data_IF_197822242371
#
_entry.id   IF_197822242371
#
_cell.length_a   1.000
_cell.length_b   1.000
_cell.length_c   1.000
_cell.angle_alpha   90.00
_cell.angle_beta   90.00
_cell.angle_gamma   90.00
#
_symmetry.space_group_name_H-M   'P 1'
#
loop_
_entity.id
_entity.type
_entity.pdbx_description
1 polymer ?
#
# COMPACT_ATOMS: atom_id res chain seq x y z
N UNK A 1 -8.89 20.30 19.77
CA UNK A 1 -7.44 19.27 19.55
C UNK A 1 -8.07 17.77 18.99
N UNK A 2 -7.45 17.47 17.77
CA UNK A 2 -8.00 15.94 17.62
C UNK A 2 -6.39 15.59 17.58
N UNK A 3 -6.96 14.25 18.29
CA UNK A 3 -5.31 13.53 18.27
C UNK A 3 -4.70 12.49 17.36
N UNK A 4 -4.27 12.83 16.78
CA UNK A 4 -3.32 12.36 15.98
C UNK A 4 -2.00 11.78 16.91
N UNK A 5 -2.51 10.66 17.10
CA UNK A 5 -1.56 10.24 18.01
C UNK A 5 -0.72 9.35 16.73
N UNK A 6 0.97 9.40 16.55
CA UNK A 6 1.58 8.58 15.77
C UNK A 6 1.34 6.97 15.82
N UNK A 7 1.18 6.43 14.58
CA UNK A 7 1.16 4.78 14.48
C UNK A 7 2.38 4.72 15.60
N UNK A 8 2.22 3.28 16.40
CA UNK A 8 2.78 2.55 17.07
C UNK A 8 3.81 2.40 15.54
N UNK A 9 5.51 2.85 16.63
CA UNK A 9 6.80 3.10 15.85
C UNK A 9 6.25 1.65 14.63
N UNK A 10 6.43 1.84 13.26
CA UNK A 10 6.15 0.77 12.00
C UNK A 10 7.75 0.26 12.13
N UNK A 11 7.13 -1.28 11.73
CA UNK A 11 8.25 -1.96 11.69
C UNK A 11 9.60 -1.39 10.35
N UNK A 12 10.42 -1.61 10.33
CA UNK A 12 11.19 -1.75 9.15
C UNK A 12 11.19 -2.26 7.82
N UNK A 13 9.65 -3.43 8.17
CA UNK A 13 9.40 -3.88 6.95
C UNK A 13 7.98 -2.68 6.52
N UNK A 14 7.39 -2.69 7.57
CA UNK A 14 5.94 -1.80 7.28
C UNK A 14 6.23 -0.11 6.22
N UNK A 15 7.60 0.10 7.06
CA UNK A 15 7.92 1.50 6.19
C UNK A 15 8.45 0.98 4.83
N UNK A 16 9.17 0.53 4.27
CA UNK A 16 9.25 -0.34 3.05
C UNK A 16 8.27 -0.34 2.07
N UNK A 17 7.05 -1.16 2.59
CA UNK A 17 5.82 -1.49 2.10
C UNK A 17 5.27 -0.17 2.12
N UNK A 18 5.21 0.84 2.80
CA UNK A 18 4.75 2.08 3.12
C UNK A 18 5.14 3.43 1.75
N UNK A 19 6.81 2.79 2.09
CA UNK A 19 7.37 4.23 0.65
C UNK A 19 7.03 3.16 -0.30
N UNK A 20 6.56 1.74 -1.17
CA UNK A 20 6.01 1.84 -2.54
C UNK A 20 4.52 2.07 -2.56
N UNK A 21 3.48 1.58 -1.32
CA UNK A 21 2.57 2.60 -1.60
C UNK A 21 2.39 4.14 -2.00
N UNK A 22 3.21 4.64 -1.37
CA UNK A 22 3.58 5.86 -1.42
C UNK A 22 3.58 6.76 -2.91
N UNK A 23 4.96 5.46 -3.70
CA UNK A 23 5.32 6.06 -4.54
C UNK A 23 4.33 5.49 -6.00
N UNK A 24 3.50 4.41 -5.71
CA UNK A 24 2.64 4.08 -6.20
C UNK A 24 1.45 4.82 -6.61
N UNK A 25 0.60 5.57 -5.05
CA UNK A 25 -0.35 6.80 -5.14
C UNK A 25 -1.13 6.54 -6.13
N UNK A 26 -2.18 4.97 -6.02
CA UNK A 26 -3.51 4.36 -6.92
C UNK A 26 -4.36 5.83 -6.59
N UNK A 27 -4.66 6.34 -5.61
CA UNK A 27 -5.57 7.36 -5.29
C UNK A 27 -5.28 9.19 -5.93
N UNK A 28 -3.92 8.62 -6.57
CA UNK A 28 -3.26 10.26 -6.89
C UNK A 28 -3.14 11.34 -5.70
N UNK A 29 -3.28 11.17 -4.55
CA UNK A 29 -3.08 12.10 -2.95
C UNK A 29 -1.95 12.82 -3.40
N UNK A 30 -0.88 12.69 -3.96
CA UNK A 30 0.43 13.29 -4.64
C UNK A 30 0.14 14.35 -5.26
N UNK A 31 -0.73 14.62 -6.42
CA UNK A 31 -1.09 15.38 -7.29
C UNK A 31 -2.20 16.15 -7.02
N UNK A 32 -2.81 16.25 -5.73
CA UNK A 32 -3.80 17.19 -5.14
C UNK A 32 -3.45 18.26 -4.27
N UNK A 33 -1.98 17.92 -3.91
CA UNK A 33 -1.22 19.23 -3.05
C UNK A 33 -0.20 18.81 -2.12
N UNK A 34 0.87 19.81 -1.75
CA UNK A 34 1.55 19.49 -0.76
C UNK A 34 1.03 19.40 0.58
N UNK A 35 1.61 18.53 0.86
CA UNK A 35 1.13 18.31 2.50
C UNK A 35 -0.02 17.36 2.90
N UNK A 36 -0.43 16.43 2.04
CA UNK A 36 -1.12 15.02 2.28
C UNK A 36 -0.47 14.25 3.42
N UNK A 37 -0.71 14.24 4.33
CA UNK A 37 -0.20 12.72 4.99
C UNK A 37 -0.20 11.75 4.72
N UNK A 38 1.64 11.43 4.80
CA UNK A 38 2.79 9.88 4.91
C UNK A 38 1.53 8.61 4.92
N UNK A 39 0.53 8.88 5.85
CA UNK A 39 -0.08 7.60 6.48
C UNK A 39 -1.42 7.17 5.68
N UNK A 40 -1.78 7.97 4.88
CA UNK A 40 -2.67 7.31 3.87
C UNK A 40 -2.97 6.18 3.27
N UNK A 41 -2.05 5.36 3.19
CA UNK A 41 -2.14 4.17 3.09
C UNK A 41 -1.35 2.90 3.99
N UNK A 42 -1.28 3.67 5.19
CA UNK A 42 -1.20 2.98 6.31
C UNK A 42 -1.88 1.32 6.63
N UNK A 43 -3.06 1.74 6.32
CA UNK A 43 -3.92 0.51 6.57
C UNK A 43 -3.88 -0.40 5.70
N UNK A 44 -3.50 -0.62 4.49
CA UNK A 44 -2.69 -1.54 3.42
C UNK A 44 -1.89 -2.35 4.29
N UNK A 45 -0.76 -1.46 4.67
CA UNK A 45 0.54 -2.44 4.75
C UNK A 45 0.24 -3.87 6.06
N UNK A 46 -0.62 -3.44 7.05
CA UNK A 46 -0.63 -4.90 7.54
C UNK A 46 -0.91 -5.78 6.76
N UNK A 47 -2.39 -6.34 5.89
CA UNK A 47 -2.84 -7.02 4.96
C UNK A 47 -1.98 -7.53 3.72
N UNK A 48 -1.26 -6.29 3.43
CA UNK A 48 0.48 -7.00 2.64
C UNK A 48 1.24 -7.27 2.97
N UNK A 49 1.64 -7.46 4.33
CA UNK A 49 2.58 -8.13 5.20
C UNK A 49 1.71 -9.26 5.13
N UNK A 50 0.46 -9.77 5.58
CA UNK A 50 -0.14 -10.75 6.18
C UNK A 50 0.12 -11.65 4.72
N UNK A 51 -0.07 -10.86 3.36
CA UNK A 51 -0.63 -11.66 1.93
C UNK A 51 0.94 -11.91 1.83
N UNK A 52 1.67 -11.15 2.00
CA UNK A 52 3.45 -11.42 1.62
C UNK A 52 4.15 -12.76 2.38
N UNK A 53 3.33 -12.76 3.68
CA UNK A 53 3.77 -14.09 4.40
C UNK A 53 3.31 -15.22 3.77
N UNK A 54 2.34 -15.51 3.29
CA UNK A 54 1.65 -16.31 2.50
C UNK A 54 2.60 -16.74 1.18
N UNK A 55 3.35 -16.48 0.78
CA UNK A 55 3.95 -16.46 -0.16
C UNK A 55 3.03 -16.71 -1.82
N UNK A 56 2.73 -15.82 -1.46
CA UNK A 56 1.87 -15.71 -3.10
C UNK A 56 2.88 -15.22 -4.25
N UNK A 57 1.84 -15.62 -5.33
CA UNK A 57 2.92 -15.12 -6.97
C UNK A 57 2.23 -13.60 -6.97
N UNK A 58 3.44 -12.94 -7.88
CA UNK A 58 2.91 -11.42 -8.51
C UNK A 58 1.46 -11.17 -8.84
N UNK A 59 0.87 -12.45 -9.27
CA UNK A 59 -0.25 -12.05 -10.10
C UNK A 59 -1.39 -12.31 -8.97
N UNK A 60 -1.48 -13.20 -7.99
CA UNK A 60 -2.15 -13.35 -6.73
C UNK A 60 -1.99 -11.94 -5.96
N UNK A 61 -1.01 -11.58 -5.73
CA UNK A 61 -1.05 -9.77 -4.92
C UNK A 61 -1.37 -8.69 -5.93
N UNK A 62 -0.91 -8.80 -6.82
CA UNK A 62 -1.94 -7.55 -8.03
C UNK A 62 -3.20 -7.89 -8.26
N UNK A 63 -4.08 -9.24 -8.28
CA UNK A 63 -5.15 -9.09 -8.00
C UNK A 63 -5.66 -8.61 -6.17
N UNK A 64 -5.25 -9.20 -5.51
CA UNK A 64 -5.94 -8.63 -4.32
C UNK A 64 -5.25 -6.96 -3.92
N UNK A 65 -4.86 -6.53 -4.07
CA UNK A 65 -4.33 -5.00 -4.60
C UNK A 65 -5.44 -4.52 -5.26
N UNK A 66 -5.18 -4.59 -6.53
CA UNK A 66 -6.64 -4.24 -7.66
C UNK A 66 -8.14 -4.82 -6.58
N UNK A 67 -8.24 -5.61 -5.91
CA UNK A 67 -9.56 -6.05 -5.38
C UNK A 67 -9.77 -4.77 -4.23
N UNK A 68 -9.10 -4.70 -3.34
CA UNK A 68 -8.66 -3.61 -2.39
C UNK A 68 -9.29 -2.44 -2.73
N UNK A 69 -8.84 -1.68 -4.05
CA UNK A 69 -8.40 -0.77 -4.63
C UNK A 69 -10.11 -0.31 -5.03
N UNK A 70 -10.65 -1.02 -5.69
CA UNK A 70 -12.20 -1.12 -6.26
C UNK A 70 -12.73 -1.04 -5.56
N UNK A 71 -12.65 -2.38 -4.67
CA UNK A 71 -14.30 -2.74 -3.57
C UNK A 71 -14.43 -2.12 -1.97
N UNK A 72 -12.63 -1.71 -1.40
CA UNK A 72 -12.76 -0.96 -0.32
C UNK A 72 -12.90 0.42 -0.15
N UNK A 73 -11.76 1.06 -1.63
CA UNK A 73 -11.74 2.55 -1.72
C UNK A 73 -12.69 3.13 -2.51
N UNK A 74 -13.43 1.79 -3.24
CA UNK A 74 -14.48 2.20 -4.76
C UNK A 74 -14.26 2.65 -5.72
N UNK A 75 -12.52 2.90 -5.72
CA UNK A 75 -11.81 3.16 -7.06
C UNK A 75 -12.17 2.60 -8.41
N UNK A 76 -12.11 2.97 -9.69
CA UNK A 76 -11.66 2.45 -11.01
C UNK A 76 -10.44 1.29 -10.51
N UNK A 77 -10.26 0.44 -11.31
CA UNK A 77 -9.12 -0.33 -11.59
C UNK A 77 -8.03 0.71 -11.76
N UNK A 78 -6.62 0.59 -10.59
CA UNK A 78 -5.40 1.32 -10.77
C UNK A 78 -4.57 0.39 -11.43
N UNK A 79 -3.74 1.07 -12.39
CA UNK A 79 -2.90 0.62 -13.23
C UNK A 79 -1.52 0.36 -12.83
N UNK A 80 -1.14 -0.50 -12.84
CA UNK A 80 0.56 -0.57 -12.25
C UNK A 80 -0.05 -1.41 -11.09
N UNK A 81 -0.74 -2.37 -10.96
CA UNK A 81 -1.11 -3.31 -9.86
C UNK A 81 0.11 -4.44 -10.31
N UNK A 82 0.44 -4.89 -11.22
CA UNK A 82 1.83 -5.96 -11.20
C UNK A 82 2.87 -5.66 -11.15
N UNK A 83 3.13 -4.59 -11.38
CA UNK A 83 4.99 -3.86 -10.71
C UNK A 83 4.84 -3.93 -9.51
N UNK A 84 3.59 -3.16 -8.80
CA UNK A 84 3.73 -2.95 -7.69
C UNK A 84 3.89 -4.09 -6.79
N UNK A 85 3.35 -5.40 -7.18
CA UNK A 85 2.80 -6.55 -6.75
C UNK A 85 4.40 -7.12 -6.35
N UNK A 86 5.30 -6.79 -8.27
CA UNK A 86 6.69 -7.39 -7.95
C UNK A 86 7.84 -6.62 -7.16
N UNK A 87 7.19 -5.25 -6.72
CA UNK A 87 8.11 -4.89 -6.06
C UNK A 87 7.89 -5.08 -4.79
N UNK A 88 7.01 -4.90 -4.19
CA UNK A 88 6.60 -5.78 -2.63
C UNK A 88 6.79 -7.35 -2.46
N UNK A 89 7.28 -7.89 -3.48
CA UNK A 89 7.31 -9.14 -3.30
C UNK A 89 9.16 -9.31 -3.37
N UNK A 90 9.83 -8.25 -3.64
CA UNK A 90 11.64 -8.02 -4.02
C UNK A 90 11.94 -7.57 -2.42
N UNK A 91 10.72 -7.10 -1.50
CA UNK A 91 11.12 -6.68 -0.25
C UNK A 91 11.24 -7.62 0.85
N UNK A 92 11.09 -9.12 0.21
CA UNK A 92 11.12 -10.47 1.53
C UNK A 92 13.22 -10.73 1.17
N UNK A 93 13.28 -10.70 0.12
CA UNK A 93 14.72 -10.66 -0.26
C UNK A 93 16.07 -9.47 0.24
#
# INVERSE_FOLDING_TARGET
MQTSSPPRSLSPAALRVRAVLWEWDPIGVRDIGDGWPDDEYDDLIVPILEALASDPTADELAADLRSVIEIDYGLPTPDGCHEVAVSLLRLRD
#
